data_IF_306561089549
#
_entry.id   IF_306561089549
#
_cell.length_a   1.000
_cell.length_b   1.000
_cell.length_c   1.000
_cell.angle_alpha   90.00
_cell.angle_beta   90.00
_cell.angle_gamma   90.00
#
_symmetry.space_group_name_H-M   'P 1'
#
loop_
_entity.id
_entity.type
_entity.pdbx_description
1 polymer ?
#
# COMPACT_ATOMS: atom_id res chain seq x y z
N UNK A 1 27.21 10.86 -18.25
CA UNK A 1 26.49 11.08 -16.65
C UNK A 1 25.12 10.79 -16.75
N UNK A 2 25.44 9.54 -15.58
CA UNK A 2 24.26 7.89 -15.30
C UNK A 2 23.15 9.01 -15.44
N UNK A 3 22.08 8.31 -16.29
CA UNK A 3 20.80 8.35 -16.12
C UNK A 3 20.27 6.80 -15.51
N UNK A 4 20.41 6.60 -14.12
CA UNK A 4 20.25 5.59 -13.38
C UNK A 4 18.94 4.55 -14.06
N UNK A 5 19.03 3.55 -14.67
CA UNK A 5 18.28 3.06 -15.23
C UNK A 5 16.98 2.16 -14.00
N UNK A 6 16.10 2.88 -14.52
CA UNK A 6 14.86 2.93 -13.68
C UNK A 6 14.74 1.12 -14.02
N UNK A 7 14.17 0.66 -13.20
CA UNK A 7 14.15 -1.42 -13.36
C UNK A 7 12.68 -1.35 -14.15
N UNK A 8 12.86 -1.99 -15.01
CA UNK A 8 11.81 -2.31 -15.64
C UNK A 8 10.46 -3.23 -15.34
N UNK A 9 9.30 -2.33 -15.33
CA UNK A 9 8.62 -3.35 -14.23
C UNK A 9 7.90 -4.38 -14.18
N UNK A 10 8.49 -4.87 -15.05
CA UNK A 10 8.24 -6.74 -15.18
C UNK A 10 9.56 -7.26 -14.46
N UNK A 11 10.28 -6.71 -13.86
CA UNK A 11 11.38 -7.37 -12.94
C UNK A 11 11.48 -6.70 -11.35
N UNK A 12 10.65 -5.67 -11.35
CA UNK A 12 9.79 -5.38 -9.77
C UNK A 12 8.99 -6.45 -9.98
N UNK A 13 7.84 -6.58 -10.55
CA UNK A 13 6.46 -7.87 -10.33
C UNK A 13 7.55 -9.17 -10.00
N UNK A 14 8.50 -9.35 -10.87
CA UNK A 14 9.20 -10.77 -10.47
C UNK A 14 10.06 -10.61 -9.27
N UNK A 15 9.88 -9.66 -8.69
CA UNK A 15 11.12 -9.71 -7.49
C UNK A 15 9.93 -9.71 -6.29
N UNK A 16 8.63 -9.04 -6.26
CA UNK A 16 7.31 -9.27 -5.68
C UNK A 16 7.16 -10.84 -5.77
N UNK A 17 6.93 -10.81 -6.96
CA UNK A 17 6.19 -12.43 -7.48
C UNK A 17 6.99 -14.06 -6.40
N UNK A 18 8.76 -13.18 -6.15
CA UNK A 18 9.58 -14.21 -5.71
C UNK A 18 9.69 -14.54 -4.08
N UNK A 19 9.84 -13.05 -3.73
CA UNK A 19 9.46 -13.10 -2.43
C UNK A 19 8.66 -13.02 -1.32
N UNK A 20 6.96 -13.38 -2.19
CA UNK A 20 6.14 -13.67 -1.64
C UNK A 20 6.08 -15.01 -0.26
N UNK A 21 7.03 -15.67 -0.77
CA UNK A 21 7.46 -16.98 0.23
C UNK A 21 8.44 -16.41 1.37
N UNK A 22 8.84 -15.34 1.74
CA UNK A 22 10.06 -15.45 2.73
C UNK A 22 9.73 -13.61 2.61
N UNK A 23 8.39 -13.24 2.72
CA UNK A 23 8.38 -11.50 2.82
C UNK A 23 8.05 -10.97 3.88
N UNK A 24 8.43 -11.74 5.04
CA UNK A 24 8.06 -11.69 6.40
C UNK A 24 8.54 -10.12 6.68
N UNK A 25 10.13 -10.35 6.04
CA UNK A 25 11.33 -9.45 7.11
C UNK A 25 11.12 -7.92 5.91
N UNK A 26 10.64 -8.51 4.50
CA UNK A 26 10.63 -7.31 3.41
C UNK A 26 9.13 -6.22 4.05
N UNK A 27 8.21 -7.54 4.49
CA UNK A 27 7.14 -7.07 5.12
C UNK A 27 7.18 -5.94 6.35
N UNK A 28 8.07 -5.98 6.61
CA UNK A 28 7.94 -4.82 7.57
C UNK A 28 7.96 -3.43 7.16
N UNK A 29 9.37 -3.22 6.73
CA UNK A 29 9.27 -1.85 5.96
C UNK A 29 7.86 -0.81 5.57
N UNK A 30 7.24 -2.13 4.47
CA UNK A 30 5.94 -1.76 3.93
C UNK A 30 5.11 -1.23 4.86
N UNK A 31 4.93 -2.61 6.11
CA UNK A 31 3.53 -1.90 7.08
C UNK A 31 3.91 -1.09 7.58
N UNK A 32 5.27 -0.40 8.02
CA UNK A 32 5.24 1.20 8.82
C UNK A 32 5.23 1.47 7.94
N UNK A 33 5.53 1.82 6.70
CA UNK A 33 5.33 2.81 5.74
C UNK A 33 3.79 3.16 5.75
N UNK A 34 2.73 1.93 5.53
CA UNK A 34 1.51 1.96 5.79
C UNK A 34 0.93 2.12 6.63
N UNK A 35 1.44 2.25 8.24
CA UNK A 35 0.91 2.41 9.50
C UNK A 35 1.15 4.08 9.23
N UNK A 36 2.01 4.88 9.03
CA UNK A 36 2.36 6.36 8.97
C UNK A 36 1.48 6.81 7.74
N UNK A 37 1.44 6.55 6.81
CA UNK A 37 0.39 6.65 5.90
C UNK A 37 -1.12 6.88 6.59
N UNK A 38 -1.76 5.74 7.28
CA UNK A 38 -2.90 6.09 7.90
C UNK A 38 -2.86 6.78 9.33
N UNK A 39 -2.00 6.87 9.77
CA UNK A 39 -2.00 8.13 10.82
C UNK A 39 -1.79 9.79 9.99
N UNK A 40 -1.31 9.58 8.58
CA UNK A 40 -1.30 10.70 8.26
C UNK A 40 -2.60 11.14 7.43
N UNK A 41 -3.90 10.23 7.70
CA UNK A 41 -5.29 10.37 6.95
C UNK A 41 -5.92 10.80 8.54
N UNK A 42 -5.55 10.57 9.86
CA UNK A 42 -6.10 10.83 10.78
C UNK A 42 -6.51 12.25 10.93
N UNK A 43 -5.94 13.40 11.02
CA UNK A 43 -6.27 14.80 10.94
C UNK A 43 -7.40 15.34 9.94
N UNK A 44 -7.64 14.39 8.98
CA UNK A 44 -8.02 14.67 7.44
C UNK A 44 -9.87 14.59 7.61
N UNK A 45 -10.50 15.52 7.27
CA UNK A 45 -12.00 15.67 8.32
C UNK A 45 -12.87 15.45 6.43
N UNK A 46 -12.22 14.54 5.87
CA UNK A 46 -12.94 14.23 5.00
C UNK A 46 -14.13 12.58 4.45
N UNK A 47 -15.03 12.95 3.62
CA UNK A 47 -15.93 11.90 3.70
C UNK A 47 -16.53 11.23 2.54
N UNK A 48 -15.21 10.52 2.36
CA UNK A 48 -15.12 10.22 0.49
C UNK A 48 -16.49 9.29 0.51
N UNK A 49 -16.82 9.03 -1.15
CA UNK A 49 -17.75 7.95 -1.20
C UNK A 49 -16.95 6.84 -2.01
N UNK A 50 -15.93 7.42 -2.04
CA UNK A 50 -14.82 6.00 -3.21
C UNK A 50 -13.63 6.08 -2.15
N UNK A 51 -13.06 5.18 -2.02
CA UNK A 51 -11.08 5.15 -1.69
C UNK A 51 -10.64 4.15 -2.84
N UNK A 52 -9.40 4.38 -2.71
CA UNK A 52 -8.60 2.99 -4.04
C UNK A 52 -7.12 3.24 -3.08
N UNK A 53 -6.91 1.95 -2.72
CA UNK A 53 -5.20 1.56 -2.62
C UNK A 53 -4.87 1.41 -3.11
N UNK A 54 -3.43 1.90 -4.14
CA UNK A 54 -3.10 1.24 -4.88
C UNK A 54 -2.16 0.93 -4.88
N UNK A 55 -2.32 -0.79 -5.52
CA UNK A 55 -0.93 -1.60 -4.79
C UNK A 55 -0.92 -2.07 -3.49
N UNK A 56 -2.67 -2.47 -3.10
CA UNK A 56 -3.09 -3.12 -1.86
C UNK A 56 -2.15 -4.27 -1.54
N UNK A 57 -1.51 -5.08 -2.10
CA UNK A 57 -0.76 -6.21 -1.95
C UNK A 57 -2.03 -7.28 -1.69
N UNK A 58 -1.90 -7.36 -0.49
CA UNK A 58 -2.64 -8.07 0.22
C UNK A 58 -4.09 -8.06 0.93
N UNK A 59 -4.51 -6.32 0.52
CA UNK A 59 -4.92 -5.73 1.39
C UNK A 59 -5.07 -4.98 2.61
N UNK A 60 -3.50 -5.05 3.20
CA UNK A 60 -2.97 -4.82 4.42
C UNK A 60 -3.99 -3.94 5.58
N UNK A 61 -3.98 -2.62 4.15
CA UNK A 61 -4.81 -1.44 4.87
C UNK A 61 -6.27 -1.12 5.02
N UNK A 62 -7.07 -2.00 4.20
CA UNK A 62 -8.01 -2.02 4.34
C UNK A 62 -9.20 -2.25 5.45
N UNK A 63 -8.68 -2.92 6.52
CA UNK A 63 -9.07 -2.88 7.51
C UNK A 63 -9.26 -1.30 8.51
N UNK A 64 -8.33 -0.50 8.49
CA UNK A 64 -8.08 0.86 8.63
C UNK A 64 -9.06 2.01 8.32
N UNK A 65 -8.87 1.43 6.71
CA UNK A 65 -9.62 2.27 5.65
C UNK A 65 -11.30 2.16 5.62
N UNK A 66 -11.39 1.37 6.01
CA UNK A 66 -13.09 0.75 6.61
C UNK A 66 -13.59 1.21 7.60
N UNK A 67 -12.45 1.07 8.69
CA UNK A 67 -13.11 1.96 10.65
C UNK A 67 -13.08 2.87 9.96
N UNK A 68 -12.21 3.93 9.03
CA UNK A 68 -12.01 4.69 9.32
C UNK A 68 -12.95 5.77 8.49
N UNK A 69 -13.49 4.76 6.95
CA UNK A 69 -14.33 5.71 6.43
C UNK A 69 -15.09 4.61 5.93
N UNK A 70 -16.16 4.45 7.31
CA UNK A 70 -17.18 3.14 6.84
C UNK A 70 -18.09 3.12 5.78
N UNK A 71 -18.91 4.56 5.30
CA UNK A 71 -19.19 4.59 4.02
C UNK A 71 -18.94 4.92 2.83
N UNK A 72 -17.90 4.51 3.18
CA UNK A 72 -16.72 4.25 1.83
C UNK A 72 -17.01 3.13 1.01
N UNK A 73 -17.13 3.09 -0.53
CA UNK A 73 -16.73 1.61 -1.50
C UNK A 73 -15.23 1.81 -1.50
N UNK A 74 -14.18 0.96 -0.70
CA UNK A 74 -13.25 0.14 -0.73
C UNK A 74 -12.85 -0.45 -2.12
N UNK A 75 -11.49 0.11 -3.05
CA UNK A 75 -11.35 -0.82 -3.84
C UNK A 75 -9.50 -0.38 -3.76
N UNK A 76 -8.84 -2.16 -4.46
CA UNK A 76 -7.76 -2.27 -4.02
C UNK A 76 -7.14 -3.24 -5.30
#
# INVERSE_FOLDING_TARGET
MDEAMLPVKRDVRRSFDRAAATYDDAAILQREVCARLLEHLEPMRIAPRRALDLGCGTGHAFDALAKRFPAAELLG
#
